data_IF_217289436951
#
_entry.id   IF_217289436951
#
_cell.length_a   1.000
_cell.length_b   1.000
_cell.length_c   1.000
_cell.angle_alpha   90.00
_cell.angle_beta   90.00
_cell.angle_gamma   90.00
#
_symmetry.space_group_name_H-M   'P 1'
#
loop_
_entity.id
_entity.type
_entity.pdbx_description
1 polymer ?
#
# COMPACT_ATOMS: atom_id res chain seq x y z
N UNK A 1 -7.26 0.18 30.06
CA UNK A 1 -7.06 0.19 28.76
C UNK A 1 -5.17 0.56 28.51
N UNK A 2 -4.89 -0.54 27.63
CA UNK A 2 -3.32 -0.13 27.46
C UNK A 2 -2.86 1.41 26.32
N UNK A 3 -1.73 1.77 26.32
CA UNK A 3 -1.31 2.88 25.53
C UNK A 3 -1.27 2.25 24.43
N UNK A 4 -1.65 2.65 22.96
CA UNK A 4 -1.12 2.10 21.50
C UNK A 4 -0.12 2.93 20.95
N UNK A 5 1.32 2.22 21.01
CA UNK A 5 2.41 2.95 20.75
C UNK A 5 2.59 2.34 19.22
N UNK A 6 2.05 1.58 18.41
CA UNK A 6 2.07 1.39 17.34
C UNK A 6 2.31 2.60 15.98
N UNK A 7 2.70 2.30 14.73
CA UNK A 7 2.42 3.51 13.55
C UNK A 7 1.11 3.70 13.04
N UNK A 8 0.67 2.89 13.56
CA UNK A 8 -1.17 2.37 12.55
C UNK A 8 -1.94 3.04 13.49
N UNK A 9 -1.71 3.38 15.12
CA UNK A 9 -2.52 3.57 16.10
C UNK A 9 -3.39 5.35 15.95
N UNK A 10 -2.60 5.86 15.44
CA UNK A 10 -3.46 7.12 14.48
C UNK A 10 -4.72 7.06 13.86
N UNK A 11 -4.74 5.89 13.36
CA UNK A 11 -5.97 5.03 12.31
C UNK A 11 -6.62 5.09 13.06
N UNK A 12 -6.62 3.81 14.63
CA UNK A 12 -7.89 3.45 15.54
C UNK A 12 -8.06 4.56 16.63
N UNK A 13 -7.10 5.86 16.20
CA UNK A 13 -7.59 6.54 17.62
C UNK A 13 -8.27 7.53 17.02
N UNK A 14 -8.23 8.01 15.42
CA UNK A 14 -9.60 8.27 14.48
C UNK A 14 -10.69 7.42 14.32
N UNK A 15 -10.74 6.52 14.41
CA UNK A 15 -11.97 5.60 14.31
C UNK A 15 -12.14 5.38 15.56
N UNK A 16 -11.53 5.58 16.69
CA UNK A 16 -12.21 5.56 18.18
C UNK A 16 -13.30 7.02 18.13
N UNK A 17 -12.69 8.02 17.62
CA UNK A 17 -13.23 9.39 17.74
C UNK A 17 -14.22 9.45 16.99
N UNK A 18 -14.63 8.74 15.99
CA UNK A 18 -15.76 8.51 14.90
C UNK A 18 -17.13 7.46 15.67
N UNK A 19 -16.76 6.86 16.84
CA UNK A 19 -17.30 6.26 17.19
C UNK A 19 -17.18 4.50 16.22
N UNK A 20 -16.60 4.35 15.58
CA UNK A 20 -16.19 3.14 14.64
C UNK A 20 -15.71 1.92 15.71
N UNK A 21 -16.24 1.07 15.65
CA UNK A 21 -15.75 -0.24 16.33
C UNK A 21 -14.38 -1.02 15.49
N UNK A 22 -13.15 -1.19 15.89
CA UNK A 22 -11.85 -1.13 15.09
C UNK A 22 -12.40 -2.74 14.26
N UNK A 23 -12.75 -3.31 13.41
CA UNK A 23 -12.84 -4.39 13.05
C UNK A 23 -11.79 -4.78 12.04
N UNK A 24 -11.20 -6.04 11.78
CA UNK A 24 -10.04 -6.91 10.69
C UNK A 24 -10.76 -7.22 9.64
N UNK A 25 -12.00 -6.79 9.32
CA UNK A 25 -12.79 -7.13 8.27
C UNK A 25 -12.57 -6.14 6.90
N UNK A 26 -12.75 -6.40 6.09
CA UNK A 26 -12.79 -5.83 4.60
C UNK A 26 -13.43 -5.14 4.33
N UNK A 27 -14.54 -4.47 4.91
CA UNK A 27 -15.50 -3.79 5.10
C UNK A 27 -15.35 -2.10 5.31
N UNK A 28 -15.94 -1.34 4.78
CA UNK A 28 -16.17 0.29 4.73
C UNK A 28 -16.20 0.57 6.29
N UNK A 29 -15.23 1.67 7.19
CA UNK A 29 -14.91 2.05 7.70
C UNK A 29 -16.18 2.81 8.83
N UNK A 30 -16.83 4.09 8.10
CA UNK A 30 -17.72 4.98 8.60
C UNK A 30 -19.46 4.99 7.61
N UNK A 31 -20.71 4.41 7.87
CA UNK A 31 -21.78 4.71 6.92
C UNK A 31 -21.17 4.09 5.10
N UNK A 32 -20.62 3.39 4.75
CA UNK A 32 -19.77 3.23 3.74
C UNK A 32 -18.44 3.58 3.00
N UNK A 33 -18.01 4.32 4.20
CA UNK A 33 -16.98 5.13 3.50
C UNK A 33 -15.91 4.50 4.51
N UNK A 34 -14.76 4.64 3.79
CA UNK A 34 -13.17 4.15 4.40
C UNK A 34 -12.31 5.69 4.31
N UNK A 35 -12.38 5.12 6.00
CA UNK A 35 -11.57 6.69 6.90
C UNK A 35 -10.44 6.13 7.24
N UNK A 36 -9.47 7.11 5.91
CA UNK A 36 -8.07 6.83 6.18
C UNK A 36 -7.49 7.69 6.98
N UNK A 37 -6.59 8.21 7.98
CA UNK A 37 -5.70 9.54 8.26
C UNK A 37 -4.59 9.06 7.61
N UNK A 38 -3.82 10.05 7.23
CA UNK A 38 -2.14 10.03 6.50
C UNK A 38 -1.69 11.41 6.92
N UNK A 39 -0.54 11.11 7.85
CA UNK A 39 0.84 11.89 8.44
C UNK A 39 1.42 12.95 7.84
N UNK A 40 1.35 14.25 8.26
CA UNK A 40 1.73 15.62 7.51
C UNK A 40 2.53 16.15 8.82
N UNK A 41 3.37 17.06 8.34
CA UNK A 41 4.67 17.74 8.71
C UNK A 41 3.88 19.26 9.20
N UNK A 42 3.05 19.62 8.33
CA UNK A 42 2.13 20.81 8.81
C UNK A 42 0.36 20.54 7.87
N UNK A 43 -0.37 20.89 8.43
CA UNK A 43 -1.99 21.15 7.79
C UNK A 43 -1.68 22.28 6.35
N UNK A 44 -0.99 22.52 6.40
CA UNK A 44 -0.62 23.94 4.80
C UNK A 44 -0.51 23.16 3.81
N UNK A 45 0.39 22.05 4.34
CA UNK A 45 0.98 21.38 2.78
C UNK A 45 0.74 20.11 3.07
N UNK A 46 -0.63 19.42 2.59
CA UNK A 46 -1.03 17.79 2.59
C UNK A 46 -0.61 17.04 1.80
N UNK A 47 -0.71 17.53 0.31
CA UNK A 47 0.24 16.92 -0.52
C UNK A 47 1.15 16.05 -1.19
N UNK A 48 1.73 15.77 0.02
CA UNK A 48 3.46 15.59 -0.38
C UNK A 48 3.38 14.21 0.03
N UNK A 49 2.40 14.09 1.25
CA UNK A 49 2.23 12.18 1.98
C UNK A 49 1.83 11.05 1.29
N UNK A 50 3.05 10.23 1.45
CA UNK A 50 2.84 8.84 1.49
C UNK A 50 1.45 7.81 1.96
N UNK A 51 0.71 7.84 1.23
CA UNK A 51 -0.62 6.83 1.85
C UNK A 51 -0.64 5.31 1.12
N UNK A 52 -0.85 4.55 1.91
CA UNK A 52 -0.85 2.64 1.36
C UNK A 52 -2.30 3.32 1.59
N UNK A 53 -2.78 3.03 0.37
CA UNK A 53 -3.91 2.03 -0.69
C UNK A 53 -4.29 0.75 0.13
N UNK A 54 -3.69 -0.11 -0.13
CA UNK A 54 -3.91 -1.34 0.35
C UNK A 54 -2.68 -2.69 0.29
N UNK A 55 -2.87 -3.52 1.09
CA UNK A 55 -1.40 -4.49 1.71
C UNK A 55 -2.13 -6.09 1.79
N UNK A 56 -2.44 -5.84 0.11
CA UNK A 56 -2.70 -7.65 -0.28
C UNK A 56 -1.02 -8.23 -0.69
N UNK A 57 -1.52 -9.77 -0.13
CA UNK A 57 0.06 -10.80 -0.32
C UNK A 57 -0.35 -11.00 -1.82
N UNK A 58 0.68 -11.51 -2.83
CA UNK A 58 0.90 -12.34 -3.41
C UNK A 58 0.28 -13.82 -3.36
N UNK A 59 -1.02 -13.54 -4.89
CA UNK A 59 -1.87 -14.71 -4.80
C UNK A 59 -0.93 -16.23 -5.79
N UNK A 60 0.36 -15.62 -6.28
CA UNK A 60 1.23 -16.36 -7.31
C UNK A 60 2.49 -16.11 -7.18
N UNK A 61 3.31 -16.34 -7.98
CA UNK A 61 4.70 -16.85 -7.96
C UNK A 61 5.54 -17.44 -7.17
N UNK A 62 7.36 -16.95 -7.42
CA UNK A 62 7.54 -17.80 -6.03
C UNK A 62 7.97 -17.51 -4.73
N UNK A 63 7.33 -16.24 -4.96
CA UNK A 63 6.79 -16.08 -3.26
C UNK A 63 5.49 -16.62 -2.93
N UNK A 64 4.42 -16.92 -3.45
CA UNK A 64 3.18 -17.90 -3.20
C UNK A 64 3.78 -19.06 -3.30
N UNK A 65 4.90 -19.58 -4.33
CA UNK A 65 4.70 -21.29 -4.82
C UNK A 65 5.70 -22.22 -3.88
N UNK A 66 6.75 -21.52 -3.35
CA UNK A 66 7.79 -21.71 -2.80
C UNK A 66 8.07 -20.68 -1.26
N UNK A 67 7.21 -19.91 -1.42
CA UNK A 67 7.21 -19.33 -0.23
C UNK A 67 8.36 -18.31 0.25
N UNK A 68 8.11 -17.22 1.23
CA UNK A 68 8.84 -16.15 1.54
C UNK A 68 9.91 -16.04 1.88
N UNK A 69 10.37 -17.45 2.45
CA UNK A 69 12.10 -17.65 2.58
C UNK A 69 12.65 -17.71 1.43
N UNK A 70 12.05 -18.66 0.31
CA UNK A 70 12.82 -18.82 -0.77
C UNK A 70 12.84 -17.25 -1.68
N UNK A 71 11.44 -16.76 -1.77
CA UNK A 71 11.96 -15.19 -2.44
C UNK A 71 12.92 -14.61 -1.91
N UNK A 72 12.89 -14.23 -0.73
CA UNK A 72 13.73 -13.61 -0.08
C UNK A 72 15.63 -13.62 -0.46
N UNK A 73 15.44 -15.24 -0.10
CA UNK A 73 16.62 -15.81 -0.37
C UNK A 73 17.10 -15.27 -2.69
N UNK A 74 16.03 -15.64 -3.04
CA UNK A 74 16.68 -15.45 -4.40
C UNK A 74 16.36 -14.10 -4.68
N UNK A 75 15.75 -12.91 -4.28
CA UNK A 75 15.49 -11.65 -5.00
C UNK A 75 15.55 -10.72 -4.08
N UNK A 76 15.87 -10.79 -2.43
CA UNK A 76 16.12 -10.04 -1.13
C UNK A 76 17.91 -9.69 -1.47
N UNK A 77 18.22 -8.87 -0.33
CA UNK A 77 19.54 -8.12 -0.29
C UNK A 77 19.68 -8.10 0.83
N UNK A 78 21.67 -8.30 1.04
CA UNK A 78 21.91 -7.86 2.27
C UNK A 78 21.49 -6.76 3.48
N UNK A 79 21.50 -6.64 4.51
CA UNK A 79 21.53 -5.27 5.58
C UNK A 79 21.93 -4.61 4.74
N UNK A 80 21.42 -3.06 4.24
CA UNK A 80 22.62 -2.07 3.88
C UNK A 80 23.15 -0.93 5.20
N UNK A 81 22.40 -0.91 6.10
CA UNK A 81 23.02 -0.20 7.47
C UNK A 81 23.86 -1.30 8.37
N UNK A 82 24.46 -2.46 8.49
CA UNK A 82 25.39 -3.80 9.09
C UNK A 82 24.77 -4.25 9.79
N UNK A 83 23.31 -4.19 9.83
CA UNK A 83 22.17 -5.29 11.03
C UNK A 83 22.78 -6.62 10.01
N UNK A 84 23.62 -7.31 11.22
CA UNK A 84 24.00 -8.90 11.04
C UNK A 84 22.89 -9.55 10.65
N UNK A 85 22.73 -10.50 10.47
CA UNK A 85 22.21 -12.41 10.37
C UNK A 85 20.60 -12.18 9.71
N UNK A 86 20.71 -11.10 8.47
CA UNK A 86 19.22 -9.98 8.22
C UNK A 86 19.35 -9.94 6.55
N UNK A 87 18.81 -10.31 5.90
CA UNK A 87 17.83 -10.04 4.84
C UNK A 87 17.07 -8.65 4.33
N UNK A 88 16.66 -8.39 3.40
CA UNK A 88 15.79 -7.23 2.81
C UNK A 88 14.86 -7.99 1.70
N UNK A 89 13.58 -7.46 1.50
CA UNK A 89 13.70 -7.16 0.26
C UNK A 89 12.44 -5.68 0.16
N UNK A 90 12.90 -5.25 -0.40
CA UNK A 90 12.43 -3.37 -0.36
C UNK A 90 13.22 -2.45 -1.47
N UNK A 91 12.47 -1.31 -1.31
CA UNK A 91 12.49 -0.44 -2.24
C UNK A 91 11.09 -0.47 -3.28
N UNK A 92 11.06 1.12 -3.82
CA UNK A 92 9.97 1.02 -4.24
C UNK A 92 10.02 0.84 -5.85
N UNK A 93 9.33 -0.19 -6.21
CA UNK A 93 8.54 -0.59 -7.64
C UNK A 93 7.87 -0.04 -8.27
N UNK A 94 8.22 0.92 -9.63
CA UNK A 94 7.66 1.43 -10.30
C UNK A 94 7.26 0.70 -11.78
N UNK A 95 6.36 0.81 -12.23
CA UNK A 95 5.63 -0.02 -13.51
C UNK A 95 6.98 0.47 -14.66
N UNK A 96 7.35 -1.03 -15.23
CA UNK A 96 8.21 -0.59 -16.59
C UNK A 96 9.24 -0.26 -16.02
N UNK A 97 9.55 -0.05 -14.28
CA UNK A 97 10.75 0.25 -13.87
C UNK A 97 11.78 -1.06 -13.24
N UNK A 98 12.75 -1.53 -13.95
CA UNK A 98 13.75 -2.39 -13.32
C UNK A 98 14.09 -2.01 -11.97
N UNK A 99 14.30 -2.38 -10.80
CA UNK A 99 14.38 -1.87 -9.43
C UNK A 99 16.26 -2.51 -9.34
N UNK A 100 16.94 -1.84 -9.01
CA UNK A 100 18.77 -2.22 -9.03
C UNK A 100 19.19 -3.15 -7.92
N UNK A 101 18.60 -2.72 -7.20
CA UNK A 101 18.41 -3.72 -6.01
C UNK A 101 17.90 -5.13 -5.99
N UNK A 102 17.29 -5.34 -6.90
CA UNK A 102 16.28 -6.71 -6.50
C UNK A 102 16.26 -6.75 -8.27
N UNK A 103 16.49 -6.21 -8.82
CA UNK A 103 16.97 -6.71 -10.58
C UNK A 103 14.91 -7.20 -10.89
N UNK A 104 14.06 -6.56 -10.35
CA UNK A 104 12.89 -7.21 -10.31
C UNK A 104 12.09 -5.89 -11.14
N UNK A 105 11.43 -6.21 -11.93
CA UNK A 105 9.91 -4.89 -12.84
C UNK A 105 8.92 -5.42 -12.30
N UNK A 106 8.50 -3.86 -12.41
CA UNK A 106 6.69 -4.32 -12.01
C UNK A 106 6.23 -4.29 -13.19
N UNK A 107 5.19 -5.06 -13.96
CA UNK A 107 4.53 -5.62 -15.00
C UNK A 107 2.79 -5.17 -14.70
N UNK A 108 2.37 -4.73 -15.51
CA UNK A 108 0.82 -4.86 -15.45
C UNK A 108 0.08 -5.50 -16.93
N UNK A 109 0.46 -7.30 -16.63
CA UNK A 109 0.01 -7.84 -17.86
C UNK A 109 -0.93 -8.23 -18.05
N UNK A 110 -1.35 -7.56 -18.92
CA UNK A 110 -2.94 -8.38 -19.52
C UNK A 110 -3.82 -6.29 -19.22
N UNK A 111 -2.83 -5.46 -19.20
CA UNK A 111 -3.62 -4.13 -18.98
C UNK A 111 -3.60 -3.37 -20.06
N UNK A 112 -4.30 -2.76 -21.05
CA UNK A 112 -3.96 -2.07 -22.17
C UNK A 112 -3.85 -0.65 -21.64
N UNK A 113 -2.20 -0.11 -21.33
CA UNK A 113 -2.17 1.16 -21.11
C UNK A 113 -2.89 2.35 -21.75
N UNK A 114 -2.69 2.25 -23.19
CA UNK A 114 -3.44 2.82 -24.30
C UNK A 114 -4.81 3.39 -24.42
N UNK A 115 -5.66 2.22 -24.07
CA UNK A 115 -7.10 2.28 -23.94
C UNK A 115 -7.40 2.41 -22.47
N UNK A 116 -6.39 1.76 -21.42
CA UNK A 116 -6.61 1.98 -20.11
C UNK A 116 -7.72 0.58 -19.85
N UNK A 117 -7.40 -0.21 -20.21
CA UNK A 117 -8.91 -1.52 -20.11
C UNK A 117 -8.40 -3.29 -19.72
N UNK A 118 -8.71 -3.63 -19.07
CA UNK A 118 -8.03 -4.66 -18.99
C UNK A 118 -8.67 -5.51 -20.05
N UNK A 119 -7.55 -6.47 -20.62
CA UNK A 119 -7.82 -7.09 -22.02
C UNK A 119 -7.95 -8.80 -21.63
N UNK A 120 -7.00 -8.86 -20.81
CA UNK A 120 -7.36 -10.28 -20.50
C UNK A 120 -7.61 -10.76 -19.13
N UNK A 121 -8.32 -12.10 -18.88
CA UNK A 121 -9.06 -12.43 -17.76
C UNK A 121 -8.07 -12.39 -17.01
N UNK A 122 -6.79 -13.43 -17.05
CA UNK A 122 -5.45 -13.95 -16.54
C UNK A 122 -4.70 -12.73 -16.25
N UNK A 123 -5.54 -11.25 -16.44
CA UNK A 123 -4.31 -10.09 -16.10
C UNK A 123 -3.81 -9.96 -14.16
N UNK A 124 -2.45 -9.30 -14.40
CA UNK A 124 -1.98 -9.48 -12.97
C UNK A 124 -0.99 -8.36 -12.73
N UNK A 125 -0.93 -7.81 -11.43
CA UNK A 125 0.60 -6.97 -11.59
C UNK A 125 1.33 -8.25 -11.06
N UNK A 126 2.76 -7.95 -11.57
CA UNK A 126 3.59 -8.72 -11.63
C UNK A 126 4.78 -8.38 -11.16
N UNK A 127 5.76 -9.10 -10.30
CA UNK A 127 7.52 -8.63 -10.32
C UNK A 127 7.89 -9.89 -11.04
N UNK A 128 8.46 -9.23 -12.39
CA UNK A 128 9.18 -9.77 -13.07
C UNK A 128 11.15 -10.10 -12.99
N UNK A 129 11.83 -11.20 -12.98
CA UNK A 129 12.98 -11.37 -13.38
C UNK A 129 13.78 -11.23 -14.44
N UNK A 130 14.68 -10.90 -15.06
CA UNK A 130 15.34 -10.87 -16.30
C UNK A 130 15.25 -12.04 -17.14
N UNK A 131 14.78 -13.20 -16.11
CA UNK A 131 14.42 -14.50 -17.22
C UNK A 131 13.19 -14.84 -17.34
N UNK A 132 12.45 -13.74 -17.28
CA UNK A 132 10.90 -13.72 -17.37
C UNK A 132 10.11 -14.75 -16.44
N UNK A 133 10.91 -15.18 -14.76
CA UNK A 133 10.35 -15.64 -13.73
C UNK A 133 9.47 -14.81 -12.98
N UNK A 134 8.31 -15.28 -12.78
CA UNK A 134 6.75 -14.35 -11.88
C UNK A 134 7.63 -14.75 -10.63
N UNK A 135 7.95 -13.50 -9.66
CA UNK A 135 9.09 -13.65 -8.77
C UNK A 135 7.33 -13.79 -7.72
N UNK A 136 6.70 -12.68 -8.04
CA UNK A 136 5.40 -12.56 -7.38
C UNK A 136 4.77 -11.61 -7.80
N UNK A 137 3.06 -12.41 -7.96
CA UNK A 137 2.20 -12.01 -9.01
C UNK A 137 0.93 -11.44 -7.98
N UNK A 138 -0.17 -10.68 -8.33
CA UNK A 138 -1.64 -10.35 -7.98
C UNK A 138 -2.38 -10.16 -9.13
N UNK A 139 -3.22 -11.41 -8.67
CA UNK A 139 -4.32 -11.60 -10.11
C UNK A 139 -5.11 -9.60 -10.16
N UNK A 140 -5.51 -9.79 -11.18
CA UNK A 140 -6.57 -8.58 -11.30
C UNK A 140 -7.93 -9.05 -10.45
N UNK A 141 -8.34 -9.92 -10.66
CA UNK A 141 -9.49 -10.58 -9.42
C UNK A 141 -9.30 -10.31 -8.42
N UNK A 142 -8.16 -10.84 -7.69
CA UNK A 142 -7.95 -11.19 -6.02
C UNK A 142 -7.99 -9.42 -5.77
N UNK A 143 -6.94 -8.20 -6.48
CA UNK A 143 -7.17 -7.19 -6.55
C UNK A 143 -8.03 -6.43 -6.77
N UNK A 144 -9.42 -6.90 -7.64
CA UNK A 144 -10.95 -6.17 -7.71
C UNK A 144 -11.54 -6.41 -6.24
N UNK A 145 -11.04 -7.82 -5.89
CA UNK A 145 -12.11 -8.23 -4.67
C UNK A 145 -11.56 -6.88 -3.44
N UNK A 146 -10.72 -6.52 -2.92
CA UNK A 146 -10.10 -5.37 -2.67
C UNK A 146 -10.75 -4.13 -2.32
N UNK A 147 -10.61 -4.18 -3.77
CA UNK A 147 -11.10 -2.54 -4.57
C UNK A 147 -12.51 -2.44 -4.17
N UNK A 148 -13.55 -3.61 -4.45
CA UNK A 148 -14.71 -3.12 -4.40
C UNK A 148 -15.37 -3.51 -3.07
N UNK A 149 -14.69 -3.96 -2.09
CA UNK A 149 -15.28 -4.09 -0.73
C UNK A 149 -15.26 -2.57 -0.13
N UNK A 150 -13.81 -2.29 -0.08
CA UNK A 150 -13.36 -0.99 0.41
C UNK A 150 -13.58 0.58 0.04
N UNK A 151 -13.43 0.40 -1.53
CA UNK A 151 -12.88 1.88 -2.01
C UNK A 151 -14.02 2.69 -2.44
N UNK A 152 -15.09 2.24 -2.61
CA UNK A 152 -16.03 2.86 -3.47
C UNK A 152 -16.30 4.60 -2.85
N UNK A 153 -16.21 4.72 -1.67
CA UNK A 153 -16.02 6.23 -1.68
C UNK A 153 -15.16 6.10 -0.29
N UNK A 154 -13.85 6.98 -0.28
CA UNK A 154 -12.86 6.91 1.02
C UNK A 154 -12.95 8.75 1.78
N UNK A 155 -12.87 9.12 2.47
CA UNK A 155 -11.99 10.09 3.00
C UNK A 155 -10.77 10.40 3.87
N UNK A 156 -10.21 11.16 3.57
CA UNK A 156 -8.72 10.80 3.65
C UNK A 156 -8.52 12.31 4.85
N UNK A 157 -7.85 11.95 6.09
CA UNK A 157 -7.94 12.90 7.24
C UNK A 157 -6.16 13.19 7.63
N UNK A 158 -5.57 14.50 6.86
CA UNK A 158 -4.36 14.49 7.59
C UNK A 158 -4.11 14.76 9.02
N UNK A 159 -3.10 14.38 9.41
CA UNK A 159 -3.12 13.95 10.84
C UNK A 159 -1.65 14.27 10.99
N UNK A 160 -0.96 15.20 12.04
CA UNK A 160 0.43 15.34 13.07
C UNK A 160 0.33 14.36 13.92
N UNK A 161 0.73 13.72 14.24
CA UNK A 161 1.60 12.93 15.30
C UNK A 161 2.52 13.79 16.44
N UNK A 162 2.64 13.50 17.73
CA UNK A 162 3.48 13.82 18.41
C UNK A 162 3.81 12.79 19.34
N UNK A 163 5.07 12.32 19.62
CA UNK A 163 5.77 10.83 20.31
C UNK A 163 6.64 11.77 21.60
N UNK A 164 7.00 13.47 21.88
CA UNK A 164 7.85 13.50 22.59
C UNK A 164 7.63 13.26 24.06
N UNK A 165 6.53 12.95 24.45
CA UNK A 165 5.92 12.57 25.92
C UNK A 165 5.13 11.21 25.72
N UNK A 166 3.76 11.45 25.06
CA UNK A 166 2.76 10.64 24.86
C UNK A 166 2.60 10.53 23.60
N UNK A 167 2.44 9.38 22.79
CA UNK A 167 1.75 9.55 21.58
C UNK A 167 0.79 10.13 21.26
N UNK A 168 0.45 11.39 20.74
CA UNK A 168 -0.79 12.02 20.25
C UNK A 168 -0.92 12.42 19.31
N UNK A 169 -1.95 12.52 19.04
CA UNK A 169 -2.87 12.86 17.21
C UNK A 169 -3.18 14.51 17.38
N UNK A 170 -3.07 14.78 16.19
CA UNK A 170 -4.30 15.92 15.96
C UNK A 170 -4.48 16.40 14.36
N UNK A 171 -5.76 15.74 14.22
CA UNK A 171 -6.57 15.55 13.02
C UNK A 171 -6.45 17.08 12.36
N UNK A 172 -6.68 17.19 10.91
CA UNK A 172 -6.91 18.61 10.53
C UNK A 172 -8.08 18.42 9.71
N UNK A 173 -8.67 19.35 9.43
CA UNK A 173 -10.19 19.71 8.99
C UNK A 173 -10.36 20.03 7.81
N UNK A 174 -9.11 19.83 6.75
CA UNK A 174 -9.12 19.82 5.53
C UNK A 174 -8.96 18.55 4.93
N UNK A 175 -10.10 17.86 4.59
CA UNK A 175 -9.99 16.33 4.07
C UNK A 175 -10.38 16.11 2.79
N UNK A 176 -9.76 15.29 2.38
CA UNK A 176 -10.13 14.48 1.09
C UNK A 176 -11.11 14.11 0.63
N UNK A 177 -12.34 14.06 -0.13
CA UNK A 177 -13.32 13.09 -0.10
C UNK A 177 -12.93 12.66 -1.10
N UNK A 178 -13.46 11.00 -1.72
CA UNK A 178 -13.18 11.03 -2.73
C UNK A 178 -14.73 9.87 -3.46
N UNK A 179 -15.17 9.76 -4.38
CA UNK A 179 -16.68 8.77 -4.26
C UNK A 179 -16.20 7.80 -6.15
N UNK A 180 -16.93 6.81 -6.45
CA UNK A 180 -16.56 6.12 -7.42
C UNK A 180 -15.39 5.89 -8.05
N UNK A 181 -14.53 4.87 -7.23
CA UNK A 181 -13.43 4.29 -7.91
C UNK A 181 -13.53 3.27 -8.51
N UNK A 182 -12.98 3.13 -9.68
CA UNK A 182 -12.72 1.92 -9.92
C UNK A 182 -11.48 1.12 -10.43
N UNK A 183 -11.39 -0.13 -10.50
CA UNK A 183 -9.83 -0.83 -10.39
C UNK A 183 -9.13 -0.16 -11.69
N UNK A 184 -9.89 0.03 -12.41
CA UNK A 184 -9.36 0.77 -13.91
C UNK A 184 -8.56 2.39 -13.67
N UNK A 185 -9.23 2.82 -12.89
CA UNK A 185 -8.13 4.21 -12.14
C UNK A 185 -7.22 3.68 -11.53
N UNK A 186 -7.18 2.79 -10.57
CA UNK A 186 -6.23 1.95 -9.85
C UNK A 186 -4.73 1.58 -10.91
N UNK A 187 -4.96 1.00 -11.66
CA UNK A 187 -4.64 0.56 -13.10
C UNK A 187 -3.97 1.77 -13.54
N UNK A 188 -4.36 2.25 -14.08
CA UNK A 188 -3.60 3.87 -14.85
C UNK A 188 -2.83 4.24 -14.49
N UNK A 189 -3.27 4.68 -12.68
CA UNK A 189 -2.25 5.30 -11.95
C UNK A 189 -1.03 4.92 -11.44
N UNK A 190 -1.02 3.31 -11.58
CA UNK A 190 -0.22 2.20 -11.74
C UNK A 190 0.80 2.29 -12.87
N UNK A 191 0.04 2.60 -13.96
CA UNK A 191 0.53 2.40 -15.40
C UNK A 191 1.84 4.04 -15.57
N UNK A 192 1.15 4.75 -15.28
CA UNK A 192 1.91 6.44 -15.05
C UNK A 192 2.93 6.29 -14.24
N UNK A 193 3.15 5.55 -13.05
CA UNK A 193 3.51 5.35 -12.06
C UNK A 193 3.73 5.79 -10.00
N UNK A 194 1.85 6.36 -10.62
CA UNK A 194 1.99 7.14 -9.38
C UNK A 194 2.10 6.53 -7.99
N UNK A 195 0.82 5.15 -8.24
CA UNK A 195 0.98 4.22 -7.54
C UNK A 195 2.19 3.44 -7.97
N UNK A 196 2.72 2.81 -6.36
CA UNK A 196 3.93 1.92 -6.40
C UNK A 196 3.75 0.97 -5.55
N UNK A 197 4.42 -0.30 -5.67
CA UNK A 197 4.62 -1.19 -4.93
C UNK A 197 5.74 -1.32 -3.64
N UNK A 198 5.46 -0.92 -2.36
CA UNK A 198 6.40 -0.47 -1.77
C UNK A 198 6.72 -1.47 -0.81
N UNK A 199 8.20 -2.65 -1.07
CA UNK A 199 7.69 -3.77 0.02
C UNK A 199 8.43 -3.42 0.99
N UNK A 200 8.15 -3.95 2.47
CA UNK A 200 9.10 -4.11 3.48
C UNK A 200 9.32 -5.36 4.72
N UNK A 201 9.77 -6.38 3.20
CA UNK A 201 9.73 -7.78 3.58
C UNK A 201 11.05 -7.77 4.21
N UNK A 202 11.71 -8.78 5.35
CA UNK A 202 12.33 -9.13 5.93
C UNK A 202 13.12 -10.23 6.57
N UNK A 203 13.53 -10.95 7.04
CA UNK A 203 14.35 -12.09 7.42
C UNK A 203 15.22 -12.21 7.81
N UNK A 204 15.15 -12.22 9.35
CA UNK A 204 15.56 -11.78 10.60
C UNK A 204 16.38 -13.48 11.01
N UNK A 205 17.29 -13.63 11.55
CA UNK A 205 17.81 -15.09 12.41
C UNK A 205 18.43 -16.03 11.31
N UNK A 206 18.72 -15.70 10.45
CA UNK A 206 18.58 -16.39 9.11
C UNK A 206 19.06 -17.65 9.60
N UNK A 207 20.50 -17.63 10.10
CA UNK A 207 21.52 -18.68 10.91
C UNK A 207 20.97 -19.49 11.50
N UNK A 208 20.20 -19.27 12.59
CA UNK A 208 19.56 -19.74 13.54
C UNK A 208 17.86 -20.40 13.34
N UNK A 209 16.59 -19.44 13.54
CA UNK A 209 15.73 -19.56 13.51
C UNK A 209 15.13 -18.62 12.49
N UNK A 210 15.25 -19.22 11.34
CA UNK A 210 14.36 -17.66 10.37
C UNK A 210 13.16 -17.12 10.81
N UNK A 211 12.86 -16.02 11.08
CA UNK A 211 11.99 -14.99 11.45
C UNK A 211 11.68 -14.46 10.39
N UNK A 212 10.71 -14.15 8.92
CA UNK A 212 9.79 -13.46 8.12
C UNK A 212 8.89 -12.10 8.86
N UNK A 213 9.48 -11.08 8.77
CA UNK A 213 7.90 -10.06 9.01
C UNK A 213 8.02 -9.91 6.93
N UNK A 214 6.81 -10.07 6.76
CA UNK A 214 5.84 -9.16 5.54
C UNK A 214 5.33 -7.90 5.57
N UNK A 215 5.55 -7.35 4.45
CA UNK A 215 5.21 -6.16 4.21
C UNK A 215 4.47 -6.00 2.66
N UNK A 216 3.64 -6.12 2.43
CA UNK A 216 3.25 -5.97 0.58
C UNK A 216 2.19 -4.66 0.33
N UNK A 217 2.92 -3.93 0.47
CA UNK A 217 2.20 -2.17 0.66
C UNK A 217 2.11 -1.53 -0.90
N UNK A 218 0.76 -1.39 -1.87
CA UNK A 218 0.63 -0.46 -2.44
C UNK A 218 0.21 0.92 -2.22
N UNK A 219 1.26 1.91 -2.56
CA UNK A 219 1.38 3.33 -2.15
C UNK A 219 0.96 4.30 -3.38
N UNK A 220 0.43 5.23 -2.61
CA UNK A 220 0.39 6.65 -3.44
C UNK A 220 0.65 7.87 -2.98
N UNK A 221 1.16 9.40 -3.87
CA UNK A 221 1.25 10.32 -2.87
C UNK A 221 -0.09 10.89 -3.10
N UNK A 222 -0.04 11.90 -1.52
CA UNK A 222 -1.23 12.38 -1.56
C UNK A 222 -2.03 13.27 -2.53
N UNK A 223 -0.93 13.77 -3.36
CA UNK A 223 -1.58 14.85 -4.23
C UNK A 223 -2.25 14.16 -5.53
N UNK A 224 -2.22 12.84 -5.61
CA UNK A 224 -2.56 11.92 -6.77
C UNK A 224 -4.00 11.26 -6.35
N UNK A 225 -4.20 11.62 -5.29
CA UNK A 225 -5.15 10.89 -4.66
C UNK A 225 -6.70 11.23 -5.42
N UNK A 226 -7.04 12.16 -5.42
CA UNK A 226 -7.99 12.66 -6.85
C UNK A 226 -8.05 12.14 -7.85
N UNK A 227 -6.84 11.13 -8.36
CA UNK A 227 -6.75 10.19 -9.79
C UNK A 227 -7.75 9.12 -9.16
N UNK A 228 -7.98 8.98 -8.60
CA UNK A 228 -8.44 7.41 -7.88
C UNK A 228 -9.55 7.46 -7.88
N UNK A 229 -10.50 8.84 -8.22
CA UNK A 229 -11.82 8.78 -7.88
C UNK A 229 -12.96 9.54 -9.12
N UNK A 230 -13.69 9.30 -9.38
CA UNK A 230 -14.55 10.11 -10.57
C UNK A 230 -14.99 11.33 -10.20
N UNK A 231 -15.55 11.34 -8.34
CA UNK A 231 -15.28 12.82 -7.98
C UNK A 231 -14.52 12.52 -7.23
N UNK A 232 -14.07 14.06 -6.79
CA UNK A 232 -12.62 14.25 -5.80
C UNK A 232 -13.32 15.59 -5.40
N UNK A 233 -13.06 15.72 -3.99
CA UNK A 233 -12.97 17.20 -3.34
C UNK A 233 -12.19 17.38 -1.80
N UNK A 234 -12.28 18.61 -1.91
CA UNK A 234 -11.45 19.28 -0.54
C UNK A 234 -12.39 19.89 0.20
N UNK A 235 -12.65 19.30 1.54
CA UNK A 235 -13.62 19.66 2.19
C UNK A 235 -12.97 20.42 3.81
N UNK A 236 -13.13 21.67 3.87
CA UNK A 236 -13.16 22.12 5.45
C UNK A 236 -14.21 21.74 6.38
N UNK A 237 -14.06 20.77 7.43
CA UNK A 237 -14.54 20.86 8.84
C UNK A 237 -14.69 21.80 9.52
N UNK A 238 -15.35 22.34 9.79
CA UNK A 238 -15.89 23.21 10.87
C UNK A 238 -15.55 22.70 12.10
#
# INVERSE_FOLDING_TARGET
MLPCQAPNCGGYTLEAELGITPNGYSEPDYLGWEVKQFGVTNFARINSAVITLMTPEPTDGIYKTRGAEKFIKQYGYADRIGREDRMNFGGIHKTGIRHPLTNLELQLIGFDTASGTIRNTNGRIALVDIHNNEAASWSFSSMLLHCNRKHNQACYVPSLSDTTQKRKYKYGNNVILGTGTDFQLFLKQMAIGNIYYDPGIKMENISTKPKIKKRSQFRIKSQHLSSLYKVSETVIIP
#
